data_IF_527398809374
#
_entry.id   IF_527398809374
#
_cell.length_a   1.000
_cell.length_b   1.000
_cell.length_c   1.000
_cell.angle_alpha   90.00
_cell.angle_beta   90.00
_cell.angle_gamma   90.00
#
_symmetry.space_group_name_H-M   'P 1'
#
loop_
_entity.id
_entity.type
_entity.pdbx_description
1 polymer ?
#
# COMPACT_ATOMS: atom_id res chain seq x y z
N UNK A 1 -19.17 14.08 -9.28
CA UNK A 1 -18.36 12.35 -8.73
C UNK A 1 -19.04 11.28 -9.97
N UNK A 2 -18.28 10.85 -10.37
CA UNK A 2 -18.45 9.50 -11.19
C UNK A 2 -19.04 8.67 -10.30
N UNK A 3 -19.96 8.00 -10.11
CA UNK A 3 -20.47 6.76 -9.66
C UNK A 3 -19.51 5.61 -9.96
N UNK A 4 -19.65 4.49 -9.11
CA UNK A 4 -19.12 2.99 -10.07
C UNK A 4 -19.65 2.73 -11.13
N UNK A 5 -20.75 2.43 -10.79
CA UNK A 5 -22.10 2.26 -11.71
C UNK A 5 -21.79 2.88 -13.17
N UNK A 6 -21.45 4.57 -13.06
CA UNK A 6 -21.18 5.06 -13.94
C UNK A 6 -20.14 4.78 -14.88
N UNK A 7 -19.12 4.66 -14.28
CA UNK A 7 -17.73 3.84 -14.28
C UNK A 7 -17.90 2.95 -15.40
N UNK A 8 -18.74 1.74 -14.64
CA UNK A 8 -18.88 0.07 -15.63
C UNK A 8 -19.57 0.38 -16.40
N UNK A 9 -20.65 1.89 -17.00
CA UNK A 9 -21.67 1.59 -17.83
C UNK A 9 -20.78 2.17 -18.98
N UNK A 10 -19.33 3.15 -18.89
CA UNK A 10 -18.23 3.73 -19.61
C UNK A 10 -17.85 2.65 -20.14
N UNK A 11 -17.10 1.80 -19.16
CA UNK A 11 -16.04 0.56 -19.78
C UNK A 11 -16.88 -0.30 -20.29
N UNK A 12 -18.19 -0.44 -20.47
CA UNK A 12 -18.56 -1.55 -21.21
C UNK A 12 -19.03 -1.18 -22.52
N UNK A 13 -19.21 0.21 -22.96
CA UNK A 13 -19.56 0.84 -24.59
C UNK A 13 -17.78 1.02 -25.23
N UNK A 14 -17.08 0.80 -24.77
CA UNK A 14 -15.71 0.35 -25.21
C UNK A 14 -15.70 -0.71 -25.95
N UNK A 15 -14.87 -0.60 -27.07
CA UNK A 15 -14.35 -2.06 -27.91
C UNK A 15 -13.66 -3.35 -26.76
N UNK A 16 -13.95 -4.47 -27.17
CA UNK A 16 -13.68 -5.26 -26.89
C UNK A 16 -11.37 -5.57 -26.25
N UNK A 17 -10.90 -4.63 -26.83
CA UNK A 17 -9.25 -4.63 -26.63
C UNK A 17 -9.20 -3.49 -26.17
N UNK A 18 -9.93 -2.54 -25.62
CA UNK A 18 -9.91 -1.23 -25.15
C UNK A 18 -9.90 -1.44 -24.03
N UNK A 19 -11.25 -2.58 -23.63
CA UNK A 19 -11.00 -2.85 -22.44
C UNK A 19 -10.34 -3.29 -21.82
N UNK A 20 -9.48 -4.93 -22.16
CA UNK A 20 -8.20 -5.37 -21.86
C UNK A 20 -7.07 -4.03 -21.81
N UNK A 21 -6.85 -3.59 -22.49
CA UNK A 21 -6.05 -2.59 -22.38
C UNK A 21 -6.11 -1.75 -21.49
N UNK A 22 -7.52 -1.10 -20.72
CA UNK A 22 -7.74 -0.27 -19.34
C UNK A 22 -7.85 -0.98 -18.38
N UNK A 23 -8.01 -2.76 -18.48
CA UNK A 23 -7.60 -3.46 -17.58
C UNK A 23 -6.21 -3.05 -17.01
N UNK A 24 -5.40 -3.50 -18.10
CA UNK A 24 -3.91 -3.82 -17.88
C UNK A 24 -2.98 -2.23 -17.09
N UNK A 25 -4.13 -1.59 -17.84
CA UNK A 25 -3.72 0.08 -17.24
C UNK A 25 -4.12 0.48 -16.23
N UNK A 26 -4.71 0.37 -15.41
CA UNK A 26 -5.72 0.21 -14.21
C UNK A 26 -5.09 -0.76 -12.89
N UNK A 27 -4.80 -1.95 -13.43
CA UNK A 27 -3.84 -2.94 -12.73
C UNK A 27 -2.46 -2.25 -12.35
N UNK A 28 -1.52 -1.68 -13.74
CA UNK A 28 -0.59 -1.45 -13.21
C UNK A 28 -0.44 0.21 -12.05
N UNK A 29 -1.51 0.96 -12.90
CA UNK A 29 -2.05 1.90 -11.45
C UNK A 29 -2.19 2.03 -10.01
N UNK A 30 -2.47 1.05 -10.09
CA UNK A 30 -3.01 0.05 -8.77
C UNK A 30 -1.96 -0.22 -7.78
N UNK A 31 -1.12 -0.87 -8.45
CA UNK A 31 0.26 -1.22 -8.17
C UNK A 31 1.03 -0.43 -7.77
N UNK A 32 1.24 0.72 -8.28
CA UNK A 32 2.14 2.12 -8.55
C UNK A 32 2.03 2.65 -6.81
N UNK A 33 0.44 3.14 -6.75
CA UNK A 33 -0.37 3.75 -5.81
C UNK A 33 0.37 3.00 -4.49
N UNK A 34 0.30 1.87 -4.50
CA UNK A 34 0.60 1.02 -3.42
C UNK A 34 1.78 1.14 -3.28
N UNK A 35 2.85 1.21 -3.81
CA UNK A 35 4.42 1.01 -3.99
C UNK A 35 4.45 2.55 -3.18
N UNK A 36 3.52 3.74 -3.65
CA UNK A 36 4.30 5.12 -3.29
C UNK A 36 3.33 5.19 -1.65
N UNK A 37 2.11 4.68 -1.75
CA UNK A 37 1.72 4.36 0.02
C UNK A 37 3.17 3.60 0.41
N UNK A 38 4.04 2.33 0.36
CA UNK A 38 4.77 1.51 1.19
C UNK A 38 6.14 2.45 1.18
N UNK A 39 6.14 3.25 0.37
CA UNK A 39 7.12 4.45 -0.45
C UNK A 39 7.39 5.14 1.13
N UNK A 40 6.01 5.52 1.29
CA UNK A 40 5.80 6.90 2.31
C UNK A 40 6.02 6.25 3.48
N UNK A 41 6.26 5.04 4.03
CA UNK A 41 5.77 4.05 5.62
C UNK A 41 7.54 4.30 5.85
N UNK A 42 8.13 3.83 4.18
CA UNK A 42 9.59 3.58 4.42
C UNK A 42 10.48 4.97 4.68
N UNK A 43 9.89 5.60 4.14
CA UNK A 43 10.71 7.38 4.31
C UNK A 43 10.60 7.94 5.90
N UNK A 44 9.04 7.27 6.42
CA UNK A 44 8.53 8.06 7.89
C UNK A 44 9.99 6.56 8.62
N UNK A 45 9.80 5.95 8.75
CA UNK A 45 11.25 5.11 9.45
C UNK A 45 12.07 4.94 9.34
N UNK A 46 12.69 5.47 8.34
CA UNK A 46 14.13 5.65 7.55
C UNK A 46 14.62 7.04 8.50
N UNK A 47 13.53 8.22 7.93
CA UNK A 47 13.67 9.84 8.43
C UNK A 47 13.82 9.31 10.70
N UNK A 48 13.36 8.40 11.06
CA UNK A 48 12.91 8.11 12.63
C UNK A 48 14.70 7.65 13.02
N UNK A 49 14.77 6.41 12.14
CA UNK A 49 16.06 6.04 11.94
C UNK A 49 17.35 7.14 12.19
N UNK A 50 17.33 7.83 10.91
CA UNK A 50 17.99 8.95 10.84
C UNK A 50 18.37 10.39 12.65
N UNK A 51 16.83 10.33 13.20
CA UNK A 51 16.88 10.91 14.00
C UNK A 51 17.55 10.97 15.20
N UNK A 52 18.23 9.29 15.47
CA UNK A 52 19.20 9.22 16.63
C UNK A 52 18.26 8.64 17.57
N UNK A 53 17.13 9.09 17.80
CA UNK A 53 16.22 9.13 18.82
C UNK A 53 15.93 7.16 19.30
N UNK A 54 16.18 6.43 18.18
CA UNK A 54 15.89 5.09 18.65
C UNK A 54 17.07 4.09 19.78
N UNK A 55 16.04 3.69 20.15
CA UNK A 55 17.14 2.89 21.55
C UNK A 55 17.65 1.15 20.62
N UNK A 56 19.26 1.50 21.10
CA UNK A 56 20.18 0.46 20.19
C UNK A 56 19.22 -1.11 20.82
N UNK A 57 18.71 -1.77 20.39
CA UNK A 57 18.07 -3.06 20.56
C UNK A 57 18.69 -4.41 19.38
N UNK A 58 18.61 -5.42 19.82
CA UNK A 58 19.28 -6.68 19.28
C UNK A 58 18.14 -7.40 18.18
N UNK A 59 18.50 -8.06 17.65
CA UNK A 59 17.49 -8.45 16.50
C UNK A 59 16.61 -9.22 17.49
N UNK A 60 16.87 -9.93 18.31
CA UNK A 60 15.93 -11.17 18.96
C UNK A 60 14.81 -10.08 19.40
N UNK A 61 15.09 -9.01 19.95
CA UNK A 61 14.22 -7.99 20.90
C UNK A 61 13.52 -7.11 20.02
N UNK A 62 13.99 -6.86 18.86
CA UNK A 62 13.26 -6.36 18.14
C UNK A 62 12.19 -7.04 17.35
N UNK A 63 12.49 -8.47 17.21
CA UNK A 63 11.60 -9.12 16.84
C UNK A 63 10.38 -9.30 17.68
N UNK A 64 10.53 -9.67 18.78
CA UNK A 64 9.53 -10.14 20.05
C UNK A 64 8.79 -8.56 19.70
N UNK A 65 9.34 -7.70 20.16
CA UNK A 65 8.23 -7.07 20.15
C UNK A 65 7.15 -6.49 18.78
N UNK A 66 8.31 -6.66 17.60
CA UNK A 66 7.01 -6.49 16.43
C UNK A 66 5.85 -7.90 16.46
N UNK A 67 6.32 -8.92 17.17
CA UNK A 67 5.27 -10.31 16.91
C UNK A 67 4.43 -9.45 18.36
N UNK A 68 4.78 -8.93 19.51
CA UNK A 68 3.70 -8.32 20.31
C UNK A 68 2.84 -7.36 19.75
N UNK A 69 3.59 -6.27 18.75
CA UNK A 69 2.53 -5.15 18.52
C UNK A 69 1.36 -5.95 17.43
N UNK A 70 1.91 -6.75 16.73
CA UNK A 70 1.23 -7.61 15.61
C UNK A 70 0.15 -8.08 15.84
N UNK A 71 0.39 -9.09 17.57
CA UNK A 71 -0.83 -9.76 18.17
C UNK A 71 -1.62 -8.14 19.27
N UNK A 72 -1.09 -7.43 19.46
CA UNK A 72 -2.27 -6.45 20.05
C UNK A 72 -3.03 -5.65 18.73
N UNK A 73 -2.74 -5.84 17.65
CA UNK A 73 -2.78 -5.05 16.81
C UNK A 73 -4.59 -5.79 15.72
N UNK A 74 -4.64 -7.26 16.17
CA UNK A 74 -5.50 -7.93 15.84
C UNK A 74 -6.73 -8.08 16.63
N UNK A 75 -6.36 -7.70 17.89
CA UNK A 75 -8.30 -7.58 18.87
C UNK A 75 -8.91 -6.61 18.76
N UNK A 76 -8.27 -5.44 17.64
CA UNK A 76 -8.95 -4.16 17.11
C UNK A 76 -9.89 -3.96 16.20
#
# INVERSE_FOLDING_TARGET
MITFENALELVSQLPREQQEMLIEIVKKRCVDVRRQEFLRECQEGLAEYRSGNLQPMTVEDAIAELDRYLEDSEDE
#
